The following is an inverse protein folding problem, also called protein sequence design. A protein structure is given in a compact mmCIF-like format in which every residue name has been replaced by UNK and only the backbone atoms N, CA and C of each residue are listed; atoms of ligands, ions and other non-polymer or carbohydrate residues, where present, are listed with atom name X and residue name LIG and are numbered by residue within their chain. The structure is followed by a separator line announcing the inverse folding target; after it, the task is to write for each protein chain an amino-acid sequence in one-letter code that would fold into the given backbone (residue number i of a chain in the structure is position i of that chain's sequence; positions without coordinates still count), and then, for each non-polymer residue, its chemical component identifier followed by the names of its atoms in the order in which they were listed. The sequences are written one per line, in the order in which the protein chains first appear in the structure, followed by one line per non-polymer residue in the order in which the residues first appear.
data_IF_259139712922
#
_entry.id   IF_259139712922
#
_cell.length_a   1.000
_cell.length_b   1.000
_cell.length_c   1.000
_cell.angle_alpha   90.00
_cell.angle_beta   90.00
_cell.angle_gamma   90.00
#
_symmetry.space_group_name_H-M   'P 1'
#
loop_
_entity.id
_entity.type
_entity.pdbx_description
1 polymer ?
#
# COMPACT_ATOMS: atom_id res chain seq x y z
N UNK A 1 41.07 3.37 -8.27
CA UNK A 1 42.42 2.09 -8.57
C UNK A 1 43.14 2.30 -7.89
N UNK A 2 43.85 3.30 -8.06
CA UNK A 2 44.89 3.63 -6.95
C UNK A 2 44.93 3.18 -5.16
N UNK A 3 43.81 4.42 -4.86
CA UNK A 3 43.69 3.79 -3.33
C UNK A 3 43.37 2.45 -2.83
N UNK A 4 43.07 1.84 -3.77
CA UNK A 4 42.45 0.24 -3.46
C UNK A 4 43.96 -0.53 -3.52
N UNK A 5 44.53 -0.24 -4.24
CA UNK A 5 45.90 -0.60 -4.56
C UNK A 5 47.03 -0.52 -3.61
N UNK A 6 46.79 0.89 -2.93
CA UNK A 6 47.65 1.12 -1.52
C UNK A 6 46.82 0.43 -0.26
N UNK A 7 45.31 0.29 -0.21
CA UNK A 7 45.24 -0.57 0.96
C UNK A 7 45.35 -1.89 0.80
N UNK A 8 46.18 -2.74 -0.38
CA UNK A 8 46.60 -4.18 -0.24
C UNK A 8 48.15 -3.94 -0.15
N UNK A 9 48.63 -2.46 -0.26
CA UNK A 9 50.12 -2.66 -0.08
C UNK A 9 50.10 -2.31 1.37
N UNK A 10 49.23 -1.59 2.08
CA UNK A 10 49.03 -1.80 3.42
C UNK A 10 49.68 -0.30 3.85
N UNK A 11 49.99 0.62 2.64
CA UNK A 11 49.96 1.94 3.14
C UNK A 11 49.00 2.49 3.08
N UNK A 12 47.81 2.06 3.83
CA UNK A 12 46.63 2.84 3.43
C UNK A 12 45.82 2.43 4.49
N UNK A 13 45.20 2.85 5.46
CA UNK A 13 44.24 1.44 6.14
C UNK A 13 42.47 1.70 5.72
N UNK A 14 42.53 0.78 5.75
CA UNK A 14 41.13 0.12 4.63
C UNK A 14 39.93 1.11 4.96
N UNK A 15 39.45 1.74 3.30
CA UNK A 15 38.32 2.41 3.49
C UNK A 15 37.21 2.60 4.33
N UNK A 16 36.75 1.41 4.96
CA UNK A 16 36.08 1.30 6.21
C UNK A 16 36.53 1.74 7.43
N UNK A 17 37.72 2.34 7.57
CA UNK A 17 38.49 2.40 8.76
C UNK A 17 38.56 3.92 9.19
N UNK A 18 38.99 4.08 7.43
CA UNK A 18 39.41 5.84 6.93
C UNK A 18 38.38 6.73 7.51
N UNK A 19 36.63 6.38 6.86
CA UNK A 19 35.48 7.13 7.12
C UNK A 19 34.88 6.51 8.52
N UNK A 20 35.68 5.94 9.34
CA UNK A 20 34.77 6.17 10.83
C UNK A 20 35.66 6.73 11.66
N UNK A 21 37.30 7.62 11.23
CA UNK A 21 37.52 7.94 11.46
C UNK A 21 36.59 9.57 12.61
N UNK A 22 37.49 9.89 13.23
CA UNK A 22 36.43 11.59 13.85
C UNK A 22 36.22 12.78 12.90
N UNK A 23 37.41 13.03 12.20
CA UNK A 23 37.56 14.14 11.12
C UNK A 23 37.06 13.47 9.91
N UNK A 24 36.50 12.30 9.50
CA UNK A 24 35.51 12.41 8.28
C UNK A 24 34.67 12.63 8.47
N UNK A 25 34.07 11.83 10.17
CA UNK A 25 32.83 12.26 10.30
C UNK A 25 32.10 13.52 10.41
N UNK A 26 33.57 14.75 11.01
CA UNK A 26 32.95 15.84 11.06
C UNK A 26 33.13 16.42 9.96
N UNK A 27 33.63 16.10 8.87
CA UNK A 27 33.85 16.55 7.53
C UNK A 27 32.67 16.59 6.99
N UNK A 28 31.97 15.00 6.63
CA UNK A 28 31.00 15.17 6.10
C UNK A 28 29.48 16.22 6.77
N UNK A 29 29.65 16.11 7.88
CA UNK A 29 28.77 16.72 8.27
C UNK A 29 28.73 17.71 8.62
N UNK A 30 29.75 18.88 8.57
CA UNK A 30 29.79 20.46 7.91
C UNK A 30 29.52 20.49 6.32
N UNK A 31 30.09 19.10 5.46
CA UNK A 31 29.35 19.37 4.17
C UNK A 31 27.67 19.02 3.94
N UNK A 32 27.17 18.45 4.85
CA UNK A 32 25.42 18.28 5.29
C UNK A 32 25.15 19.55 5.64
N UNK A 33 25.48 20.12 6.73
CA UNK A 33 25.28 21.34 7.25
C UNK A 33 25.49 22.76 6.17
N UNK A 34 26.37 22.59 5.85
CA UNK A 34 26.45 23.66 4.62
C UNK A 34 25.12 23.29 3.58
N UNK A 35 25.16 21.92 3.28
CA UNK A 35 23.49 22.21 1.90
C UNK A 35 22.85 22.37 3.15
N UNK A 36 22.34 21.90 3.96
CA UNK A 36 21.30 22.73 4.95
C UNK A 36 21.06 24.08 5.05
N UNK A 37 22.20 24.78 5.04
CA UNK A 37 22.16 26.11 5.82
C UNK A 37 21.88 26.73 4.22
N UNK A 38 22.22 26.33 3.29
CA UNK A 38 21.92 26.83 1.58
C UNK A 38 20.23 26.39 1.50
N UNK A 39 19.47 25.53 2.05
CA UNK A 39 18.28 25.54 1.51
C UNK A 39 17.67 25.94 2.93
N UNK A 40 18.35 26.88 3.89
CA UNK A 40 17.60 27.68 5.33
C UNK A 40 16.95 26.36 6.30
N UNK A 41 17.24 25.23 6.57
CA UNK A 41 16.64 24.44 7.27
C UNK A 41 18.13 24.14 8.29
N UNK A 42 17.53 23.69 9.59
CA UNK A 42 18.73 23.28 10.34
C UNK A 42 19.22 22.03 10.59
N UNK A 43 17.95 20.88 10.10
CA UNK A 43 17.93 19.73 9.99
C UNK A 43 16.67 19.18 9.07
N UNK A 44 17.08 17.97 7.92
CA UNK A 44 15.98 17.97 7.00
C UNK A 44 14.45 17.32 8.16
N UNK A 45 13.56 17.99 7.31
CA UNK A 45 11.85 17.93 7.76
C UNK A 45 11.57 16.41 7.86
N UNK A 46 10.84 16.28 9.00
CA UNK A 46 10.16 14.79 9.26
C UNK A 46 8.33 14.99 8.68
N UNK A 47 8.05 16.17 8.49
CA UNK A 47 6.86 15.99 8.37
C UNK A 47 6.14 16.70 7.51
N UNK A 48 5.87 16.01 6.44
CA UNK A 48 5.65 17.57 4.97
C UNK A 48 4.87 18.26 4.91
N UNK A 49 3.84 18.06 5.97
CA UNK A 49 2.78 19.08 6.32
C UNK A 49 3.22 21.00 6.43
N UNK A 50 4.35 20.75 7.26
CA UNK A 50 5.20 21.93 7.72
C UNK A 50 6.00 22.91 6.64
N UNK A 51 6.53 22.44 5.69
CA UNK A 51 7.45 22.45 4.79
C UNK A 51 6.45 22.86 3.80
N UNK A 52 6.53 24.66 3.15
CA UNK A 52 6.16 25.33 1.84
C UNK A 52 7.26 25.59 1.12
N UNK A 53 8.47 25.37 1.49
CA UNK A 53 9.43 25.46 0.72
C UNK A 53 9.49 24.11 -0.63
N UNK A 54 9.05 24.81 -1.85
CA UNK A 54 9.58 23.48 -2.81
C UNK A 54 10.97 23.07 -2.90
N UNK A 55 12.35 23.87 -2.48
CA UNK A 55 13.66 23.54 -2.74
C UNK A 55 13.76 22.45 -1.76
N UNK A 56 13.44 22.61 -0.74
CA UNK A 56 12.92 21.44 0.99
C UNK A 56 12.67 20.09 0.46
N UNK A 57 11.22 20.36 -0.33
CA UNK A 57 10.89 19.43 -0.39
C UNK A 57 11.86 18.37 -1.42
N UNK A 58 12.55 19.11 -2.64
CA UNK A 58 12.33 18.52 -3.97
C UNK A 58 14.07 17.51 -2.89
N UNK A 59 14.83 18.54 -1.92
CA UNK A 59 16.18 17.64 -1.17
C UNK A 59 15.60 16.47 -0.38
N UNK A 60 14.46 16.81 0.54
CA UNK A 60 14.01 15.36 1.02
C UNK A 60 13.82 14.16 0.13
N UNK A 61 12.80 14.93 -0.73
CA UNK A 61 12.59 13.46 -2.11
C UNK A 61 14.23 13.33 -2.73
N UNK A 62 14.90 13.76 -3.27
CA UNK A 62 16.54 13.26 -3.45
C UNK A 62 16.84 12.51 -2.57
N UNK A 63 16.75 12.29 -0.70
CA UNK A 63 17.48 11.99 0.20
C UNK A 63 16.81 10.37 0.01
N UNK A 64 14.94 10.34 0.16
CA UNK A 64 14.62 9.66 -0.05
C UNK A 64 14.76 8.43 -1.29
N UNK A 65 14.54 9.06 -2.27
CA UNK A 65 14.99 8.26 -3.50
C UNK A 65 16.47 7.82 -3.18
N UNK A 66 17.51 8.25 -2.75
CA UNK A 66 18.89 7.65 -2.82
C UNK A 66 19.06 6.91 -1.52
N UNK A 67 18.03 6.74 -0.17
CA UNK A 67 18.36 5.45 0.51
C UNK A 67 17.27 4.41 0.03
N UNK A 68 16.16 4.61 -0.85
CA UNK A 68 15.41 3.45 -1.32
C UNK A 68 16.21 3.00 -2.40
N UNK A 69 16.80 3.34 -3.15
CA UNK A 69 18.43 2.66 -3.79
C UNK A 69 19.16 2.08 -3.31
N UNK A 70 19.82 2.27 -2.07
CA UNK A 70 20.74 1.87 -1.75
C UNK A 70 19.73 0.44 -0.85
N UNK A 71 19.49 0.58 -0.46
CA UNK A 71 18.59 -0.45 0.21
C UNK A 71 17.67 -1.75 -0.83
N UNK A 72 17.40 -1.01 -1.84
CA UNK A 72 17.12 -1.49 -3.01
C UNK A 72 18.17 -2.64 -3.56
N UNK A 73 19.27 -2.26 -3.31
CA UNK A 73 20.44 -2.44 -3.78
C UNK A 73 21.02 -3.95 -2.89
N UNK A 74 21.19 -3.96 -1.63
CA UNK A 74 21.47 -4.49 -0.93
C UNK A 74 20.36 -5.64 -0.98
N UNK A 75 18.93 -5.51 -1.16
CA UNK A 75 17.86 -6.73 -1.20
C UNK A 75 18.41 -7.44 -2.24
N UNK A 76 19.25 -6.47 -3.55
CA UNK A 76 19.54 -7.91 -4.48
C UNK A 76 20.85 -8.60 -4.26
N UNK A 77 21.84 -8.20 -3.41
CA UNK A 77 22.90 -8.61 -2.64
C UNK A 77 22.64 -10.31 -2.61
N UNK A 78 23.19 -11.36 -3.22
CA UNK A 78 23.35 -12.83 -2.98
C UNK A 78 23.36 -13.40 -1.94
N UNK A 79 24.38 -12.37 -1.28
CA UNK A 79 25.25 -12.93 -0.13
C UNK A 79 23.83 -12.74 1.43
N UNK A 80 23.03 -11.90 0.89
CA UNK A 80 21.74 -11.89 2.14
C UNK A 80 20.71 -12.57 1.66
N UNK A 81 21.12 -13.45 0.79
CA UNK A 81 19.67 -15.05 0.55
C UNK A 81 20.75 -15.60 0.81
N UNK A 82 21.47 -16.39 1.51
CA UNK A 82 22.02 -17.26 1.64
C UNK A 82 20.90 -17.72 2.95
N UNK A 83 20.29 -19.37 2.73
CA UNK A 83 19.73 -19.66 3.91
C UNK A 83 19.87 -20.12 5.32
N UNK A 84 21.43 -20.19 5.68
CA UNK A 84 22.32 -20.54 6.41
C UNK A 84 21.94 -19.55 7.33
N UNK A 85 21.73 -18.23 7.58
CA UNK A 85 21.96 -17.18 8.01
C UNK A 85 20.80 -16.38 8.54
N UNK A 86 19.55 -16.81 8.74
CA UNK A 86 17.72 -16.07 8.41
C UNK A 86 18.14 -15.11 7.41
N UNK A 87 18.34 -15.17 6.49
CA UNK A 87 18.68 -14.46 5.10
C UNK A 87 17.20 -13.83 4.81
N UNK A 88 16.03 -14.91 4.84
CA UNK A 88 15.03 -14.64 4.75
C UNK A 88 14.47 -13.72 5.40
N UNK A 89 14.03 -13.82 6.81
CA UNK A 89 13.88 -12.75 7.67
C UNK A 89 14.41 -11.12 7.60
N UNK A 90 15.63 -11.35 7.37
CA UNK A 90 16.49 -10.52 6.99
C UNK A 90 16.02 -9.15 5.72
N UNK A 91 15.74 -10.14 4.81
CA UNK A 91 15.23 -9.44 3.37
C UNK A 91 13.87 -8.96 4.00
N UNK A 92 12.90 -9.66 4.87
CA UNK A 92 11.72 -9.09 5.04
C UNK A 92 11.80 -8.20 5.71
N UNK A 93 12.37 -7.93 6.95
CA UNK A 93 12.74 -6.51 7.22
C UNK A 93 13.23 -5.69 6.23
N UNK A 94 14.04 -5.42 5.77
CA UNK A 94 14.64 -4.85 4.75
C UNK A 94 13.60 -4.07 3.75
N UNK A 95 12.48 -5.24 3.93
CA UNK A 95 11.81 -4.99 2.20
C UNK A 95 10.12 -4.19 3.04
N UNK A 96 10.31 -4.32 4.44
CA UNK A 96 9.26 -3.81 5.34
C UNK A 96 9.75 -2.05 4.96
N UNK A 97 11.15 -1.92 5.27
CA UNK A 97 12.03 -0.88 5.47
C UNK A 97 11.61 0.44 4.40
N UNK A 98 12.21 -0.78 2.69
CA UNK A 98 11.86 0.15 1.98
C UNK A 98 10.28 0.30 1.52
N UNK A 99 8.94 -0.46 1.92
CA UNK A 99 7.58 0.21 2.16
C UNK A 99 7.78 1.38 2.85
N UNK A 100 8.15 1.48 3.34
CA UNK A 100 8.47 2.62 4.62
C UNK A 100 9.07 3.75 3.97
N UNK A 101 9.89 3.49 3.50
CA UNK A 101 10.60 4.31 2.93
C UNK A 101 9.65 5.34 1.40
N UNK A 102 9.31 4.20 1.10
CA UNK A 102 8.22 4.24 -0.51
C UNK A 102 7.05 5.20 0.13
N UNK A 103 6.85 5.27 1.46
CA UNK A 103 4.82 5.74 2.01
C UNK A 103 5.54 7.06 2.09
N UNK A 104 6.91 7.33 2.92
CA UNK A 104 7.23 8.86 2.98
C UNK A 104 7.25 9.53 1.87
N UNK A 105 8.17 8.53 0.42
CA UNK A 105 7.99 9.44 -0.31
C UNK A 105 6.97 9.61 -1.18
N UNK A 106 5.80 9.13 -0.79
CA UNK A 106 4.37 9.22 -1.02
C UNK A 106 3.93 10.52 -0.47
N UNK A 107 4.18 11.00 0.80
CA UNK A 107 3.55 11.96 1.33
C UNK A 107 4.25 13.63 1.07
N UNK A 108 5.46 13.39 0.42
CA UNK A 108 6.27 14.07 0.35
C UNK A 108 6.01 14.92 -1.34
N UNK A 109 5.80 13.86 -1.78
CA UNK A 109 5.38 13.67 -3.41
C UNK A 109 3.89 14.28 -3.91
N UNK A 110 3.09 13.88 -2.82
CA UNK A 110 1.60 14.27 -2.34
C UNK A 110 2.01 16.14 -2.12
N UNK A 111 2.68 16.32 -1.10
CA UNK A 111 2.95 17.66 -0.82
C UNK A 111 3.59 18.56 -1.82
N UNK A 112 4.65 18.00 -2.78
CA UNK A 112 5.07 18.80 -3.56
C UNK A 112 3.82 19.07 -4.68
N UNK A 113 3.49 18.30 -5.18
CA UNK A 113 1.75 17.95 -6.04
C UNK A 113 1.11 19.21 -5.38
N UNK A 114 1.05 19.32 -4.02
CA UNK A 114 -0.32 20.26 -3.53
C UNK A 114 0.27 21.94 -3.78
N UNK A 115 1.65 21.81 -3.62
CA UNK A 115 2.27 23.03 -3.43
C UNK A 115 2.90 23.56 -5.28
N UNK A 116 2.35 22.90 -6.18
CA UNK A 116 2.60 22.93 -7.60
C UNK A 116 1.11 23.16 -7.76
N UNK A 117 -0.01 22.96 -7.51
CA UNK A 117 -1.36 23.34 -7.89
C UNK A 117 -1.51 22.13 -8.73
N UNK A 118 -0.81 20.91 -9.00
CA UNK A 118 -0.93 19.92 -10.03
C UNK A 118 -1.82 18.69 -9.31
N UNK A 119 -2.56 17.40 -10.30
CA UNK A 119 -3.60 16.96 -9.52
C UNK A 119 -3.09 15.55 -9.20
N UNK A 120 -2.91 15.33 -8.12
CA UNK A 120 -2.47 13.92 -7.69
C UNK A 120 -3.03 12.95 -8.04
N UNK A 121 -2.64 11.89 -8.50
CA UNK A 121 -3.20 10.85 -8.99
C UNK A 121 -2.96 9.93 -8.07
N UNK A 122 -4.82 9.37 -7.41
CA UNK A 122 -4.48 8.49 -6.04
C UNK A 122 -3.83 7.54 -6.46
N UNK A 123 -2.56 6.36 -6.00
CA UNK A 123 -1.98 6.29 -6.33
C UNK A 123 -2.10 4.80 -5.53
N UNK A 124 -2.75 3.51 -5.77
CA UNK A 124 -3.05 2.06 -5.42
C UNK A 124 -1.68 1.90 -3.92
N UNK A 125 -1.90 1.67 -2.39
CA UNK A 125 -1.19 1.17 -1.96
C UNK A 125 -0.69 -0.37 -2.28
N UNK A 126 0.08 -0.65 -2.97
CA UNK A 126 0.58 -2.23 -3.34
C UNK A 126 1.63 -1.87 -2.54
N UNK A 127 1.74 -2.66 -1.81
CA UNK A 127 2.98 -3.40 -0.98
C UNK A 127 3.97 -3.63 -2.21
N UNK A 128 5.16 -3.33 -2.21
CA UNK A 128 6.32 -3.79 -3.34
C UNK A 128 7.01 -4.76 -2.95
N UNK A 129 6.40 -6.26 -3.46
CA UNK A 129 7.57 -7.10 -2.75
C UNK A 129 9.22 -7.26 -3.62
N UNK A 130 10.02 -7.80 -2.94
CA UNK A 130 11.56 -7.48 -3.70
C UNK A 130 12.14 -8.49 -3.29
N UNK A 131 12.54 -10.34 -4.15
CA UNK A 131 12.92 -11.05 -3.22
C UNK A 131 12.16 -12.45 -3.70
N UNK A 132 12.47 -13.65 -3.03
CA UNK A 132 11.83 -14.69 -2.81
C UNK A 132 10.54 -14.98 -2.33
N UNK A 133 10.03 -13.53 -1.74
CA UNK A 133 9.01 -13.72 -1.06
C UNK A 133 7.60 -13.43 -1.45
N UNK A 134 7.81 -12.91 -3.48
CA UNK A 134 6.88 -12.90 -4.34
C UNK A 134 5.77 -13.96 -4.69
N UNK A 135 5.98 -14.90 -3.95
CA UNK A 135 5.61 -15.93 -4.08
C UNK A 135 4.85 -16.63 -2.45
N UNK A 136 4.98 -15.74 -1.51
CA UNK A 136 4.17 -16.18 -0.22
C UNK A 136 2.99 -15.99 -0.39
N UNK A 137 1.93 -16.46 0.83
CA UNK A 137 0.41 -16.55 0.47
C UNK A 137 0.23 -14.91 0.80
N UNK A 138 0.67 -14.23 1.10
CA UNK A 138 0.69 -12.44 1.74
C UNK A 138 1.25 -11.80 0.74
N UNK A 139 1.92 -11.95 -0.31
CA UNK A 139 2.37 -11.26 -1.71
C UNK A 139 1.43 -11.87 -2.63
N UNK A 140 0.28 -12.98 -3.04
CA UNK A 140 -0.34 -13.32 -3.90
C UNK A 140 -1.41 -12.37 -3.50
N UNK A 141 -1.47 -11.24 -4.87
CA UNK A 141 -2.56 -10.24 -4.73
C UNK A 141 -3.76 -10.88 -4.68
N UNK A 142 -4.52 -10.35 -2.97
CA UNK A 142 -6.09 -11.56 -3.28
C UNK A 142 -6.68 -10.38 -4.09
N UNK A 143 -7.00 -11.44 -5.14
CA UNK A 143 -8.54 -11.35 -5.95
C UNK A 143 -9.44 -11.03 -4.64
N UNK A 144 -10.24 -9.84 -4.39
CA UNK A 144 -11.32 -9.80 -3.54
C UNK A 144 -12.33 -11.00 -3.72
N UNK A 145 -12.15 -11.83 -2.90
CA UNK A 145 -13.19 -12.90 -2.43
C UNK A 145 -14.63 -12.08 -2.47
N UNK A 146 -15.23 -12.28 -3.43
CA UNK A 146 -16.72 -11.59 -3.27
C UNK A 146 -17.41 -12.53 -1.87
N UNK A 147 -17.64 -11.74 -1.48
CA UNK A 147 -17.91 -11.85 0.12
C UNK A 147 -19.53 -12.20 0.08
N UNK A 148 -19.45 -13.80 -0.38
CA UNK A 148 -21.08 -14.43 -0.10
C UNK A 148 -21.33 -14.62 1.47
N UNK A 149 -22.37 -13.85 1.48
CA UNK A 149 -23.06 -14.01 2.92
C UNK A 149 -23.49 -15.26 3.21
N UNK A 150 -23.45 -15.46 5.16
CA UNK A 150 -24.23 -16.62 5.30
C UNK A 150 -23.06 -17.42 5.78
N UNK A 151 -22.62 -17.66 7.01
CA UNK A 151 -23.69 -17.73 8.41
C UNK A 151 -23.00 -18.05 9.48
N UNK A 152 -23.28 -17.18 10.53
CA UNK A 152 -22.72 -17.45 12.63
C UNK A 152 -22.26 -18.37 12.81
N UNK A 153 -21.40 -18.91 13.48
CA UNK A 153 -21.34 -18.26 15.17
C UNK A 153 -20.04 -18.48 16.05
N UNK A 154 -19.52 -18.39 17.05
CA UNK A 154 -18.03 -18.28 17.46
C UNK A 154 -17.74 -18.96 18.15
N UNK A 155 -16.21 -18.98 18.91
CA UNK A 155 -15.70 -19.63 20.15
C UNK A 155 -14.61 -19.94 19.99
N UNK A 156 -13.63 -18.97 19.98
CA UNK A 156 -12.56 -19.20 21.70
C UNK A 156 -11.60 -20.58 22.01
N UNK A 157 -10.78 -20.19 21.71
CA UNK A 157 -9.50 -20.77 22.00
C UNK A 157 -8.55 -22.06 21.53
N UNK A 158 -7.25 -21.92 21.83
CA UNK A 158 -6.32 -23.35 22.02
C UNK A 158 -5.41 -23.49 20.88
N UNK A 159 -4.30 -23.01 20.77
CA UNK A 159 -3.45 -24.04 20.57
C UNK A 159 -2.68 -24.66 19.26
N UNK A 160 -1.25 -24.51 19.47
CA UNK A 160 -0.47 -25.24 17.71
C UNK A 160 -0.38 -26.60 18.52
N UNK A 161 -0.54 -27.59 17.32
CA UNK A 161 -0.11 -28.93 17.75
C UNK A 161 0.24 -29.32 15.83
N UNK A 162 0.96 -28.84 15.05
CA UNK A 162 2.43 -29.90 14.94
C UNK A 162 1.70 -32.20 14.66
N UNK A 163 1.39 -32.22 13.81
CA UNK A 163 1.46 -33.57 13.44
C UNK A 163 2.17 -33.71 11.66
N UNK A 164 3.59 -33.94 11.79
CA UNK A 164 3.82 -34.68 10.76
C UNK A 164 2.96 -36.03 10.31
N UNK A 165 2.66 -36.53 9.25
CA UNK A 165 2.81 -37.73 9.01
C UNK A 165 3.33 -37.53 7.38
N UNK A 166 4.52 -38.38 7.06
CA UNK A 166 5.25 -38.36 5.83
C UNK A 166 3.67 -39.73 5.24
N UNK A 167 3.78 -39.57 3.96
CA UNK A 167 3.56 -40.45 3.07
C UNK A 167 3.97 -40.21 1.81
N UNK A 168 5.31 -40.43 1.52
CA UNK A 168 5.84 -40.97 -0.13
C UNK A 168 5.20 -42.38 -0.85
N UNK A 169 4.25 -41.89 -1.35
CA UNK A 169 4.22 -42.99 -2.57
C UNK A 169 3.95 -42.82 -4.05
N UNK A 170 5.07 -42.35 -4.73
CA UNK A 170 5.05 -42.43 -6.41
C UNK A 170 4.95 -43.89 -6.80
N UNK A 171 3.80 -43.24 -7.88
CA UNK A 171 3.84 -44.15 -9.19
C UNK A 171 3.29 -43.03 -10.03
N UNK A 172 3.62 -43.92 -11.52
CA UNK A 172 3.17 -43.00 -12.45
C UNK A 172 2.04 -43.70 -13.43
N UNK A 173 1.34 -42.37 -13.72
CA UNK A 173 0.17 -43.06 -14.52
C UNK A 173 0.07 -41.76 -15.59
N UNK A 174 0.57 -41.81 -16.95
CA UNK A 174 0.08 -41.38 -17.74
C UNK A 174 -1.67 -41.34 -18.17
N UNK A 175 -2.34 -40.84 -17.66
CA UNK A 175 -3.46 -40.29 -18.49
C UNK A 175 -3.54 -39.08 -19.50
N UNK A 176 -3.96 -39.92 -20.82
CA UNK A 176 -4.09 -39.18 -21.56
C UNK A 176 -5.80 -38.54 -22.21
N UNK A 177 -5.27 -37.19 -22.07
CA UNK A 177 -6.11 -36.47 -22.59
C UNK A 177 -5.65 -34.74 -22.29
N UNK A 178 -5.22 -34.20 -23.75
CA UNK A 178 -5.36 -32.56 -24.24
C UNK A 178 -5.70 -32.28 -25.18
N UNK A 179 -6.79 -32.54 -26.49
CA UNK A 179 -7.45 -32.64 -27.36
C UNK A 179 -8.22 -31.54 -27.62
N UNK A 180 -9.16 -31.80 -26.72
CA UNK A 180 -10.90 -30.71 -26.65
C UNK A 180 -10.48 -29.76 -25.76
N UNK A 181 -9.44 -29.35 -24.81
CA UNK A 181 -9.75 -27.67 -24.42
C UNK A 181 -8.62 -26.97 -25.57
N UNK A 182 -7.95 -27.05 -26.06
CA UNK A 182 -7.37 -26.74 -26.96
C UNK A 182 -7.97 -26.11 -28.46
N UNK A 183 -9.03 -26.68 -28.92
CA UNK A 183 -10.26 -26.27 -29.65
C UNK A 183 -10.83 -25.26 -28.87
N UNK A 184 -11.32 -25.10 -28.30
CA UNK A 184 -12.18 -24.47 -27.56
C UNK A 184 -11.12 -23.31 -26.99
N UNK A 185 -10.16 -23.19 -26.71
CA UNK A 185 -9.08 -22.33 -27.14
C UNK A 185 -8.86 -21.85 -28.18
N UNK A 186 -9.03 -22.43 -29.46
CA UNK A 186 -8.53 -21.84 -30.75
C UNK A 186 -10.17 -21.48 -31.34
N UNK A 187 -10.90 -21.88 -30.85
CA UNK A 187 -12.23 -21.25 -31.63
C UNK A 187 -12.65 -19.88 -30.77
N UNK A 188 -12.39 -19.91 -29.20
CA UNK A 188 -12.12 -18.23 -28.76
C UNK A 188 -11.49 -17.27 -29.24
N UNK A 189 -9.74 -17.33 -29.46
CA UNK A 189 -9.21 -16.86 -30.18
C UNK A 189 -9.87 -16.68 -31.88
N UNK A 190 -10.02 -17.16 -32.44
CA UNK A 190 -11.02 -17.02 -33.81
C UNK A 190 -12.12 -16.27 -33.26
N UNK A 191 -13.09 -16.30 -32.61
CA UNK A 191 -14.10 -15.55 -32.30
C UNK A 191 -13.24 -14.06 -31.70
N UNK A 192 -12.52 -13.93 -30.99
CA UNK A 192 -11.87 -12.67 -30.52
C UNK A 192 -11.56 -11.53 -31.83
N UNK A 193 -10.94 -12.56 -32.66
CA UNK A 193 -10.65 -11.59 -34.05
C UNK A 193 -11.83 -11.96 -35.49
N UNK A 194 -13.54 -12.19 -35.09
CA UNK A 194 -14.16 -12.26 -35.89
C UNK A 194 -14.60 -10.84 -35.97
N UNK A 195 -15.44 -9.74 -36.96
CA UNK A 195 -15.81 -8.79 -37.01
C UNK A 195 -17.29 -8.94 -35.61
N UNK A 196 -17.39 -10.15 -35.64
CA UNK A 196 -18.81 -10.08 -34.69
C UNK A 196 -18.33 -10.29 -33.30
N UNK A 197 -16.90 -10.32 -32.39
CA UNK A 197 -16.76 -9.52 -31.58
C UNK A 197 -16.20 -8.15 -31.41
N UNK A 198 -16.31 -7.86 -32.08
CA UNK A 198 -16.00 -6.39 -32.81
C UNK A 198 -17.62 -5.46 -32.36
N UNK A 199 -18.56 -6.29 -33.26
CA UNK A 199 -19.58 -5.48 -32.69
C UNK A 199 -20.28 -5.87 -31.60
N UNK A 200 -20.05 -6.77 -30.67
CA UNK A 200 -20.34 -6.77 -29.52
C UNK A 200 -19.56 -6.11 -28.40
N UNK A 201 -18.49 -5.97 -28.73
CA UNK A 201 -17.88 -4.62 -28.03
C UNK A 201 -18.32 -3.05 -27.65
N UNK A 202 -18.71 -3.27 -29.00
CA UNK A 202 -19.22 -1.71 -29.64
C UNK A 202 -20.26 -1.85 -28.73
N UNK A 203 -21.66 -2.47 -28.81
CA UNK A 203 -22.66 -2.76 -28.09
C UNK A 203 -22.27 -2.93 -26.50
N UNK A 204 -21.36 -3.13 -25.93
CA UNK A 204 -21.03 -3.12 -24.84
C UNK A 204 -20.61 -2.09 -24.42
N UNK A 205 -19.88 -1.20 -24.85
CA UNK A 205 -19.55 0.09 -24.70
C UNK A 205 -20.44 0.78 -25.02
N UNK A 206 -21.15 0.91 -25.48
CA UNK A 206 -22.54 1.84 -25.96
C UNK A 206 -23.59 1.83 -24.66
N UNK A 207 -23.89 0.60 -24.34
CA UNK A 207 -24.68 0.15 -22.91
C UNK A 207 -23.80 0.71 -22.11
N UNK A 208 -22.38 1.01 -21.86
CA UNK A 208 -21.73 1.22 -20.22
C UNK A 208 -22.22 2.39 -20.89
N UNK A 209 -21.52 3.52 -21.69
CA UNK A 209 -21.55 4.66 -21.97
C UNK A 209 -23.27 4.98 -21.60
N UNK A 210 -24.07 4.57 -21.81
CA UNK A 210 -25.61 4.80 -21.54
C UNK A 210 -25.97 4.42 -20.27
N UNK A 211 -25.10 3.44 -19.41
CA UNK A 211 -25.25 3.39 -18.08
C UNK A 211 -24.66 4.76 -17.52
N UNK A 212 -23.51 5.14 -17.75
CA UNK A 212 -22.67 5.84 -17.39
C UNK A 212 -23.46 7.66 -17.67
N UNK A 213 -24.56 7.97 -18.57
CA UNK A 213 -25.38 8.89 -18.99
C UNK A 213 -26.44 8.81 -17.74
N UNK A 214 -27.23 7.82 -17.44
CA UNK A 214 -27.89 7.84 -16.89
C UNK A 214 -27.94 7.93 -15.18
N UNK A 215 -26.27 7.88 -14.67
CA UNK A 215 -26.03 8.14 -13.74
C UNK A 215 -25.05 9.27 -13.78
N UNK A 216 -25.02 9.94 -14.75
CA UNK A 216 -24.27 11.03 -14.85
C UNK A 216 -25.35 11.86 -14.61
N UNK A 217 -26.96 11.92 -14.69
CA UNK A 217 -28.00 12.99 -14.80
C UNK A 217 -27.94 12.76 -13.30
N UNK A 218 -27.87 12.03 -12.63
CA UNK A 218 -28.04 12.41 -11.09
C UNK A 218 -26.65 12.84 -10.43
N UNK A 219 -25.75 12.66 -10.49
CA UNK A 219 -23.91 12.51 -10.82
C UNK A 219 -23.52 14.21 -10.69
N UNK A 220 -24.18 15.44 -10.36
CA UNK A 220 -24.12 16.71 -10.09
C UNK A 220 -23.55 16.63 -8.48
N UNK A 221 -22.81 15.77 -8.34
CA UNK A 221 -21.87 15.80 -6.77
C UNK A 221 -21.12 15.19 -6.79
N UNK A 222 -19.61 15.49 -6.55
CA UNK A 222 -18.73 15.25 -6.72
C UNK A 222 -18.69 14.45 -4.89
N UNK A 223 -17.93 12.97 -5.22
CA UNK A 223 -17.16 12.01 -4.30
C UNK A 223 -16.62 12.67 -3.07
N UNK A 224 -16.83 11.87 -1.87
CA UNK A 224 -16.23 12.73 -1.03
C UNK A 224 -17.04 13.72 0.34
N UNK A 225 -17.82 12.76 1.21
CA UNK A 225 -18.08 13.00 2.26
C UNK A 225 -18.94 14.16 2.83
N UNK A 226 -20.15 14.17 2.55
CA UNK A 226 -20.89 15.59 2.71
C UNK A 226 -22.13 14.84 3.13
N UNK A 227 -22.71 13.76 3.92
CA UNK A 227 -24.10 13.40 4.52
C UNK A 227 -23.85 13.57 5.47
N UNK A 228 -22.89 14.06 6.36
CA UNK A 228 -22.72 14.16 7.61
C UNK A 228 -23.11 15.58 7.75
N UNK A 229 -23.34 16.74 7.36
CA UNK A 229 -23.38 18.18 7.45
C UNK A 229 -24.68 18.51 6.76
N UNK A 230 -25.30 18.02 5.91
CA UNK A 230 -26.27 18.74 5.45
C UNK A 230 -28.04 18.19 6.69
N UNK A 231 -27.93 18.07 7.03
CA UNK A 231 -29.13 18.34 8.58
C UNK A 231 -29.29 19.03 8.95
N UNK A 232 -28.31 19.88 9.47
CA UNK A 232 -28.31 21.46 10.03
C UNK A 232 -28.97 22.46 9.30
N UNK A 233 -29.42 22.48 7.98
CA UNK A 233 -29.88 23.42 7.11
C UNK A 233 -31.05 23.39 6.89
N UNK A 234 -32.15 23.51 7.22
CA UNK A 234 -33.19 24.52 7.40
C UNK A 234 -33.67 25.60 6.72
N UNK A 235 -34.67 25.84 5.95
CA UNK A 235 -35.45 27.12 5.11
C UNK A 235 -33.94 28.30 4.74
N UNK A 236 -32.32 27.80 4.40
CA UNK A 236 -31.49 28.48 4.20
C UNK A 236 -30.65 28.88 4.96
N UNK A 237 -30.81 28.76 6.10
CA UNK A 237 -29.83 28.72 7.54
C UNK A 237 -29.22 27.93 8.10
N UNK A 238 -28.27 28.18 8.34
CA UNK A 238 -27.54 26.72 9.13
C UNK A 238 -27.85 26.94 10.92
N UNK A 239 -28.95 26.19 10.93
CA UNK A 239 -29.07 25.95 12.66
C UNK A 239 -28.37 24.66 13.54
N UNK A 240 -27.41 25.26 14.00
CA UNK A 240 -26.31 24.20 14.58
C UNK A 240 -27.24 24.25 16.32
N UNK A 241 -27.76 22.73 16.13
CA UNK A 241 -28.50 22.69 17.49
C UNK A 241 -27.32 22.67 18.51
N UNK A 242 -27.47 23.10 19.70
CA UNK A 242 -26.92 23.16 21.07
C UNK A 242 -26.59 21.88 21.71
N UNK A 243 -25.14 22.06 22.50
CA UNK A 243 -24.81 20.73 22.77
C UNK A 243 -24.99 19.87 23.56
N UNK A 244 -26.96 20.86 24.62
CA UNK A 244 -27.31 19.84 25.10
C UNK A 244 -28.20 19.33 24.74
N UNK A 245 -28.73 19.76 23.51
CA UNK A 245 -29.95 19.27 22.37
C UNK A 245 -29.01 17.61 22.23
N UNK A 246 -28.04 17.55 21.38
CA UNK A 246 -27.42 16.09 21.04
C UNK A 246 -27.15 15.78 22.42
N UNK A 247 -26.70 16.00 23.46
CA UNK A 247 -26.87 14.89 24.76
C UNK A 247 -28.66 13.92 25.05
N UNK A 248 -28.67 15.34 25.28
CA UNK A 248 -30.35 14.40 25.06
C UNK A 248 -30.82 13.23 24.09
N UNK A 249 -30.28 13.47 22.71
CA UNK A 249 -30.62 13.00 21.58
C UNK A 249 -29.89 11.44 22.14
N UNK A 250 -28.87 11.92 22.30
CA UNK A 250 -27.87 10.17 22.59
C UNK A 250 -28.14 9.62 24.06
N UNK A 251 -29.46 10.22 25.01
CA UNK A 251 -29.57 9.26 25.96
C UNK A 251 -30.80 8.79 25.51
N UNK A 252 -31.69 9.82 24.46
CA UNK A 252 -32.83 9.00 24.10
C UNK A 252 -32.85 7.68 23.14
N UNK A 253 -31.65 8.04 22.45
CA UNK A 253 -31.34 6.56 21.28
C UNK A 253 -31.37 5.57 22.46
N UNK A 254 -30.03 5.92 23.74
CA UNK A 254 -29.77 4.47 24.36
C UNK A 254 -31.32 4.10 24.83
N UNK A 255 -31.73 4.77 25.64
CA UNK A 255 -33.24 4.57 26.69
C UNK A 255 -33.74 3.46 25.24
N UNK A 256 -34.04 4.16 23.61
CA UNK A 256 -35.07 3.70 23.20
C UNK A 256 -33.87 2.04 23.02
N UNK A 257 -33.14 1.91 22.74
CA UNK A 257 -32.41 1.01 22.17
C UNK A 257 -32.59 -0.48 23.60
N UNK A 258 -32.61 0.34 24.87
CA UNK A 258 -32.94 -0.48 25.84
C UNK A 258 -34.26 -0.66 25.93
N UNK A 259 -34.96 -0.04 25.61
CA UNK A 259 -36.53 -0.59 25.08
C UNK A 259 -36.88 -1.54 24.23
N UNK A 260 -35.86 -1.44 23.21
CA UNK A 260 -36.18 -2.63 21.97
C UNK A 260 -35.69 -3.66 22.69
N UNK A 261 -34.98 -3.90 23.56
CA UNK A 261 -33.71 -5.12 23.92
C UNK A 261 -34.82 -5.54 24.95
N UNK A 262 -35.61 -4.79 26.38
CA UNK A 262 -36.79 -5.46 26.71
C UNK A 262 -37.62 -5.82 25.59
N UNK A 263 -37.90 -5.18 24.83
CA UNK A 263 -39.16 -5.79 24.24
C UNK A 263 -38.66 -7.41 23.37
N UNK A 264 -38.03 -7.45 23.28
CA UNK A 264 -37.24 -8.20 22.14
C UNK A 264 -36.89 -9.50 23.53
N UNK A 265 -36.62 -9.69 24.65
CA UNK A 265 -36.80 -10.64 25.40
C UNK A 265 -37.62 -10.55 26.56
N UNK A 266 -38.66 -9.56 26.17
CA UNK A 266 -40.55 -9.92 26.77
C UNK A 266 -41.33 -10.72 25.32
N UNK A 267 -40.94 -10.82 24.11
CA UNK A 267 -41.49 -11.47 23.06
C UNK A 267 -40.57 -12.85 23.10
N UNK A 268 -39.84 -13.21 23.96
CA UNK A 268 -39.13 -14.70 23.82
C UNK A 268 -39.73 -15.33 25.28
N UNK A 269 -40.55 -14.32 25.98
CA UNK A 269 -40.97 -15.45 26.92
C UNK A 269 -42.54 -15.97 26.68
#
# INVERSE_FOLDING_TARGET
MQDRLREIEGTLARAKERKNTILYKLSKRRQEEERLAKLGVAKLPTIPNEVNDEKVIKYVLFKLKQEIGDKTAQLRDQKLLSIDRDGEAVIRAKNDEVNKLLSRKYQWESRLAFLAGEPMVPRARKKIFFGCAKELPEAATTQKRQRVEGTKEPGEDEVAESSDEEELVGDEAETEEPLTRNNEYLEGVKWLGSSAADTDLVRFEREAEAKMRAKGDTALSRSGTKTLILSYRKEGEIVIPSEEHFKQELVNNRKRELKERLNALREKS
#
